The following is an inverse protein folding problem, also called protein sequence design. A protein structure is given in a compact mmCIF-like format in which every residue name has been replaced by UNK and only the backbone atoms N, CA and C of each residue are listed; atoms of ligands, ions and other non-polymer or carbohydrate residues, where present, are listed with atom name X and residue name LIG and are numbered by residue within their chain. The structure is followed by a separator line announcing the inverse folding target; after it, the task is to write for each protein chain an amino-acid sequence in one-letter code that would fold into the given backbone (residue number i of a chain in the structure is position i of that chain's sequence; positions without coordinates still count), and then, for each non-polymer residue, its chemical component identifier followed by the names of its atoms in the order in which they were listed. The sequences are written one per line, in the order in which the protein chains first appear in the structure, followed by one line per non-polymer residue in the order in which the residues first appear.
data_IF_540674452915
#
_entry.id   IF_540674452915
#
_cell.length_a   1.000
_cell.length_b   1.000
_cell.length_c   1.000
_cell.angle_alpha   90.00
_cell.angle_beta   90.00
_cell.angle_gamma   90.00
#
_symmetry.space_group_name_H-M   'P 1'
#
loop_
_entity.id
_entity.type
_entity.pdbx_description
1 polymer ?
#
# COMPACT_ATOMS: atom_id res chain seq x y z
N UNK A 1 -16.87 -4.47 19.73
CA UNK A 1 -15.87 -4.12 19.15
C UNK A 1 -15.61 -3.92 20.27
N UNK A 2 -14.21 -3.77 20.25
CA UNK A 2 -12.58 -3.67 21.47
C UNK A 2 -12.66 -2.14 20.52
N UNK A 3 -12.56 -0.88 20.94
CA UNK A 3 -12.56 0.26 20.27
C UNK A 3 -11.81 0.94 21.65
N UNK A 4 -11.00 1.62 21.11
CA UNK A 4 -9.93 2.44 22.37
C UNK A 4 -10.71 3.82 23.02
N UNK A 5 -11.47 3.60 24.28
CA UNK A 5 -12.17 5.26 24.95
C UNK A 5 -11.79 6.32 23.96
N UNK A 6 -12.07 7.34 24.07
CA UNK A 6 -11.93 8.70 23.10
C UNK A 6 -10.56 9.22 23.78
N UNK A 7 -10.32 9.47 25.47
CA UNK A 7 -9.00 9.94 25.72
C UNK A 7 -7.91 8.86 25.25
N UNK A 8 -8.10 7.46 25.34
CA UNK A 8 -6.69 6.88 24.86
C UNK A 8 -6.65 6.83 23.32
N UNK A 9 -7.70 7.48 22.33
CA UNK A 9 -7.94 7.75 21.06
C UNK A 9 -6.74 8.79 20.90
N UNK A 10 -7.04 10.04 21.79
CA UNK A 10 -6.43 11.20 21.88
C UNK A 10 -4.90 10.83 21.76
N UNK A 11 -4.61 10.09 23.10
CA UNK A 11 -3.50 9.72 23.63
C UNK A 11 -2.38 8.74 22.06
N UNK A 12 -3.65 8.16 21.63
CA UNK A 12 -2.75 7.17 20.39
C UNK A 12 -2.38 7.68 19.08
N UNK A 13 -3.55 8.60 18.94
CA UNK A 13 -2.74 9.91 17.90
C UNK A 13 -1.77 11.32 18.35
N UNK A 14 -1.23 11.23 19.60
CA UNK A 14 -0.48 12.41 19.78
C UNK A 14 1.17 11.10 19.59
N UNK A 15 0.60 9.97 19.91
CA UNK A 15 1.68 9.57 19.90
C UNK A 15 2.10 8.74 18.74
N UNK A 16 1.29 8.76 17.40
CA UNK A 16 1.53 8.37 16.48
C UNK A 16 2.08 9.81 15.38
N UNK A 17 1.81 10.49 15.68
CA UNK A 17 2.13 12.09 15.41
C UNK A 17 3.82 12.01 15.59
N UNK A 18 4.12 11.94 16.73
CA UNK A 18 5.39 12.20 17.53
C UNK A 18 6.06 11.16 16.94
N UNK A 19 5.75 9.94 16.60
CA UNK A 19 6.46 8.89 16.03
C UNK A 19 6.95 9.27 14.50
N UNK A 20 6.32 10.00 13.79
CA UNK A 20 6.38 10.09 12.84
C UNK A 20 7.08 11.16 12.25
N UNK A 21 7.12 12.07 13.25
CA UNK A 21 7.87 13.27 12.75
C UNK A 21 9.77 12.78 13.69
N UNK A 22 9.44 12.11 14.62
CA UNK A 22 10.34 11.34 15.00
C UNK A 22 12.40 11.67 14.33
N UNK A 23 12.93 12.41 14.83
CA UNK A 23 14.58 12.32 14.16
C UNK A 23 14.33 13.11 12.71
N UNK A 24 13.16 13.78 12.21
CA UNK A 24 13.20 14.60 10.88
C UNK A 24 13.47 15.39 11.26
N UNK A 25 14.14 16.23 9.83
CA UNK A 25 14.36 17.85 10.21
C UNK A 25 13.56 18.61 9.12
N UNK A 26 13.20 20.52 9.76
CA UNK A 26 12.57 20.72 8.31
C UNK A 26 13.17 20.69 7.14
N UNK A 27 12.58 20.96 6.22
CA UNK A 27 13.15 21.60 4.50
C UNK A 27 12.66 23.06 4.23
N UNK A 28 13.62 23.84 4.01
CA UNK A 28 13.92 25.42 3.43
C UNK A 28 13.03 25.18 1.86
N UNK A 29 13.02 23.68 1.29
CA UNK A 29 12.09 23.57 0.26
C UNK A 29 11.72 22.20 0.43
N UNK A 30 10.49 22.39 1.28
CA UNK A 30 9.63 20.88 1.59
C UNK A 30 8.96 20.60 0.31
N UNK A 31 9.25 18.64 0.41
CA UNK A 31 9.09 18.19 -0.99
C UNK A 31 7.81 17.44 -0.48
N UNK A 32 6.59 17.40 -1.30
CA UNK A 32 5.42 16.27 -0.95
C UNK A 32 5.79 15.18 -2.45
N UNK A 33 6.02 13.96 -2.13
CA UNK A 33 6.26 12.55 -2.68
C UNK A 33 4.96 12.08 -2.35
N UNK A 34 4.16 11.87 -3.63
CA UNK A 34 3.16 11.29 -3.84
C UNK A 34 3.18 9.76 -4.19
N UNK A 35 3.14 8.76 -3.29
CA UNK A 35 3.78 7.37 -3.50
C UNK A 35 2.33 6.44 -4.30
N UNK A 36 1.97 6.43 -5.46
CA UNK A 36 1.45 5.50 -5.94
C UNK A 36 1.28 3.81 -7.10
N UNK A 37 0.55 3.33 -6.51
CA UNK A 37 0.83 1.67 -7.23
C UNK A 37 0.04 1.02 -6.25
N UNK A 38 -0.55 -0.52 -6.93
CA UNK A 38 -1.18 -1.30 -6.19
C UNK A 38 -0.52 -1.89 -4.98
N UNK A 39 -1.47 -2.81 -4.58
CA UNK A 39 -1.03 -3.26 -3.05
C UNK A 39 -0.27 -4.65 -3.20
N UNK A 40 1.09 -4.92 -2.81
CA UNK A 40 2.19 -5.81 -2.73
C UNK A 40 2.92 -4.92 -4.56
N UNK A 41 2.83 -4.13 -5.06
CA UNK A 41 3.77 -3.54 -5.83
C UNK A 41 5.00 -2.96 -5.11
N UNK A 42 5.03 -2.69 -3.99
CA UNK A 42 6.44 -2.57 -3.31
C UNK A 42 6.80 -1.03 -3.29
N UNK A 43 5.71 -0.19 -2.70
CA UNK A 43 5.63 0.75 -2.45
C UNK A 43 6.50 1.68 -1.12
N UNK A 44 5.99 0.48 -0.03
CA UNK A 44 6.80 0.68 0.67
C UNK A 44 8.44 0.94 0.93
N UNK A 45 8.75 -0.62 -0.03
CA UNK A 45 10.08 -0.50 -0.25
C UNK A 45 10.86 0.92 -0.63
N UNK A 46 10.00 1.24 -1.59
CA UNK A 46 10.48 2.99 -2.50
C UNK A 46 10.26 4.12 -1.18
N UNK A 47 9.30 4.05 -0.21
CA UNK A 47 9.03 5.35 0.82
C UNK A 47 10.14 5.00 1.23
N UNK A 48 10.40 3.91 1.76
CA UNK A 48 12.17 3.88 2.55
C UNK A 48 13.15 4.24 2.08
N UNK A 49 13.45 4.49 0.81
CA UNK A 49 14.05 5.01 -0.07
C UNK A 49 14.50 6.04 0.20
N UNK A 50 13.26 7.44 0.42
CA UNK A 50 12.95 8.94 0.46
C UNK A 50 13.66 8.81 2.12
N UNK A 51 14.89 9.56 2.11
CA UNK A 51 15.48 9.79 3.67
C UNK A 51 14.53 11.69 4.06
N UNK A 52 14.86 11.78 5.09
CA UNK A 52 14.41 12.79 6.08
C UNK A 52 12.84 13.37 5.80
N UNK A 53 11.73 12.22 5.15
CA UNK A 53 10.29 12.43 5.38
C UNK A 53 9.49 11.92 5.86
N UNK A 54 8.50 12.29 6.88
CA UNK A 54 7.52 12.29 7.27
C UNK A 54 6.26 10.78 5.93
N UNK A 55 6.61 9.71 6.65
CA UNK A 55 5.70 9.01 5.68
C UNK A 55 4.34 9.01 6.24
N UNK A 56 3.32 9.07 5.95
CA UNK A 56 1.68 9.21 5.86
C UNK A 56 1.14 7.81 5.15
N UNK A 57 0.96 6.71 5.86
CA UNK A 57 0.20 5.91 5.65
C UNK A 57 -0.71 5.32 6.53
N UNK A 58 -2.01 4.73 5.90
CA UNK A 58 -3.45 4.65 6.76
C UNK A 58 -2.93 3.34 7.46
N UNK A 59 -2.42 2.32 6.27
CA UNK A 59 -1.97 0.88 6.52
C UNK A 59 -0.97 1.08 7.75
N UNK A 60 -0.03 1.75 7.68
CA UNK A 60 0.54 2.12 9.20
C UNK A 60 -0.22 1.99 10.18
N UNK A 61 -0.68 3.26 10.26
CA UNK A 61 -2.11 3.58 11.40
C UNK A 61 -2.63 2.32 11.89
N UNK A 62 -3.38 2.02 10.80
CA UNK A 62 -4.59 0.90 11.41
C UNK A 62 -3.22 -0.22 11.89
N UNK A 63 -2.24 -0.75 11.05
CA UNK A 63 -1.01 -1.68 12.21
C UNK A 63 -0.79 -1.13 13.67
N UNK A 64 -0.39 -0.10 13.82
CA UNK A 64 -0.45 0.37 15.13
C UNK A 64 -1.36 0.45 15.79
N UNK A 65 -2.33 0.45 15.60
CA UNK A 65 -4.12 0.79 16.21
C UNK A 65 -4.46 -0.64 16.88
N UNK A 66 -4.01 -1.99 16.09
CA UNK A 66 -4.58 -3.18 16.07
C UNK A 66 -3.57 -3.64 17.44
N UNK A 67 -1.84 -3.26 16.70
CA UNK A 67 -1.30 -4.01 17.90
C UNK A 67 -1.74 -3.40 19.49
N UNK A 68 -1.74 -2.10 19.30
CA UNK A 68 -2.17 -1.44 20.72
C UNK A 68 -3.10 -2.05 21.20
N UNK A 69 -4.25 -2.40 20.15
CA UNK A 69 -5.46 -3.66 20.90
C UNK A 69 -5.06 -4.89 21.13
N UNK A 70 -3.88 -5.23 21.16
CA UNK A 70 -2.93 -7.13 20.69
C UNK A 70 -4.02 -8.00 20.23
N UNK A 71 -4.28 -7.19 18.76
CA UNK A 71 -4.93 -7.72 17.79
C UNK A 71 -3.67 -7.65 16.48
N UNK A 72 -3.84 -9.30 15.74
CA UNK A 72 -2.58 -9.34 14.67
C UNK A 72 -4.08 -9.02 13.45
N UNK A 73 -3.60 -7.81 13.00
CA UNK A 73 -3.85 -6.83 12.00
C UNK A 73 -4.09 -7.46 10.18
N UNK A 74 -3.33 -8.50 10.28
CA UNK A 74 -3.01 -9.34 8.93
C UNK A 74 -4.16 -9.88 8.19
N UNK A 75 -4.81 -10.41 9.02
CA UNK A 75 -6.11 -11.25 8.87
C UNK A 75 -7.35 -10.95 8.90
N UNK A 76 -8.08 -10.18 9.93
CA UNK A 76 -9.40 -9.62 9.96
C UNK A 76 -10.06 -8.11 10.16
N UNK A 77 -9.07 -7.46 10.03
CA UNK A 77 -9.04 -6.01 10.83
C UNK A 77 -9.68 -5.04 9.41
N UNK A 78 -10.88 -5.42 8.96
CA UNK A 78 -11.55 -4.01 8.38
C UNK A 78 -13.01 -3.48 8.81
N UNK A 79 -13.03 -3.71 9.82
CA UNK A 79 -13.82 -2.34 10.56
C UNK A 79 -13.69 -0.62 9.80
N UNK A 80 -14.59 -0.45 9.21
CA UNK A 80 -15.11 0.98 8.91
C UNK A 80 -14.63 1.65 9.84
N UNK A 81 -15.05 1.57 10.94
CA UNK A 81 -14.83 2.44 11.81
C UNK A 81 -13.17 2.72 12.09
N UNK A 82 -12.82 1.58 12.13
CA UNK A 82 -10.90 1.85 12.12
C UNK A 82 -10.21 2.46 10.98
N UNK A 83 -10.87 2.17 9.60
CA UNK A 83 -10.33 2.87 8.60
C UNK A 83 -10.48 4.14 8.34
N UNK A 84 -11.86 4.82 9.37
CA UNK A 84 -12.19 6.15 9.48
C UNK A 84 -11.17 6.54 10.32
N UNK A 85 -10.72 6.23 11.50
CA UNK A 85 -9.45 6.82 12.59
C UNK A 85 -8.89 6.58 12.44
N UNK A 86 -8.11 5.78 11.45
CA UNK A 86 -6.47 5.40 10.71
C UNK A 86 -6.43 7.01 9.26
N UNK A 87 -7.60 7.29 9.15
CA UNK A 87 -7.65 8.31 8.32
C UNK A 87 -7.33 9.78 9.09
N UNK A 88 -8.33 9.94 9.92
CA UNK A 88 -8.09 11.22 11.20
C UNK A 88 -6.53 11.43 11.61
N UNK A 89 -6.38 10.04 12.19
CA UNK A 89 -4.65 10.23 12.68
C UNK A 89 -3.67 10.09 11.43
N UNK A 90 -3.93 10.12 10.06
CA UNK A 90 -3.00 10.04 9.15
C UNK A 90 -3.39 11.67 9.03
N UNK A 91 -4.03 12.37 8.85
CA UNK A 91 -4.47 13.69 8.42
C UNK A 91 -4.00 14.47 10.08
N UNK A 92 -3.90 14.05 10.97
CA UNK A 92 -2.92 14.61 11.93
C UNK A 92 -1.85 14.93 11.60
N UNK A 93 -0.91 13.27 11.41
CA UNK A 93 0.27 13.50 11.11
C UNK A 93 0.59 14.67 9.82
N UNK A 94 0.03 14.55 8.59
CA UNK A 94 -0.06 15.33 7.63
C UNK A 94 -0.19 17.01 8.11
N UNK A 95 -0.80 17.67 9.03
CA UNK A 95 -1.11 18.34 9.18
C UNK A 95 -0.08 19.33 10.09
N UNK A 96 0.84 18.21 11.20
CA UNK A 96 2.23 18.37 11.92
C UNK A 96 3.15 18.93 11.17
N UNK A 97 3.37 17.39 9.96
CA UNK A 97 4.35 17.40 9.07
C UNK A 97 4.10 18.94 8.44
N UNK A 98 3.30 19.51 7.06
CA UNK A 98 3.18 20.48 7.11
C UNK A 98 3.59 21.82 7.70
N UNK A 99 2.78 21.66 8.73
CA UNK A 99 2.90 22.73 10.52
C UNK A 99 4.98 23.08 10.24
N UNK A 100 5.44 22.15 10.63
CA UNK A 100 6.87 22.01 10.24
C UNK A 100 8.00 21.86 9.54
N UNK A 101 6.95 22.14 8.12
CA UNK A 101 8.14 22.06 6.69
C UNK A 101 8.89 20.88 6.62
N UNK A 102 7.91 19.58 7.16
CA UNK A 102 8.71 18.19 6.74
C UNK A 102 8.69 17.66 5.14
N UNK A 103 9.46 17.13 4.59
CA UNK A 103 9.28 16.60 3.61
C UNK A 103 8.29 15.44 3.77
N UNK A 104 7.67 15.08 2.91
CA UNK A 104 6.32 14.09 3.31
C UNK A 104 6.16 13.26 2.17
N UNK A 105 6.00 11.48 2.34
CA UNK A 105 5.97 10.79 1.56
C UNK A 105 4.11 10.47 2.16
N UNK A 106 3.33 10.62 0.69
CA UNK A 106 2.66 10.27 0.61
C UNK A 106 2.10 8.22 0.20
N UNK A 107 1.92 7.66 1.15
CA UNK A 107 1.83 6.55 0.64
C UNK A 107 0.47 6.12 0.49
N UNK A 108 -0.67 6.36 -0.78
CA UNK A 108 -1.59 5.64 -1.12
C UNK A 108 -1.89 4.38 -2.32
N UNK A 109 -3.05 4.07 -2.26
CA UNK A 109 -3.30 3.42 -3.54
C UNK A 109 -5.27 3.89 -3.63
N UNK A 110 -5.59 5.02 -2.93
CA UNK A 110 -6.52 6.06 -3.21
C UNK A 110 -6.16 6.90 -4.44
N UNK A 111 -5.97 6.54 -5.74
CA UNK A 111 -5.74 7.50 -7.08
C UNK A 111 -6.71 8.51 -6.81
N UNK A 112 -7.74 8.71 -6.71
CA UNK A 112 -8.58 10.25 -7.08
C UNK A 112 -8.56 10.96 -5.96
N UNK A 113 -7.79 10.91 -4.83
CA UNK A 113 -7.50 11.82 -3.85
C UNK A 113 -6.19 12.54 -4.30
N UNK A 114 -5.27 11.65 -5.34
CA UNK A 114 -3.52 11.93 -5.27
C UNK A 114 -3.74 13.26 -6.30
N UNK A 115 -4.29 13.60 -7.18
CA UNK A 115 -4.55 14.54 -8.07
C UNK A 115 -4.44 15.89 -7.13
N UNK A 116 -5.82 15.71 -6.29
CA UNK A 116 -6.24 16.86 -5.15
C UNK A 116 -5.53 17.16 -4.46
N UNK A 117 -4.02 16.60 -3.77
CA UNK A 117 -3.30 16.89 -3.03
C UNK A 117 -2.23 16.85 -3.51
N UNK A 118 -1.87 16.64 -4.86
CA UNK A 118 -0.91 17.24 -5.87
C UNK A 118 -1.34 18.79 -6.26
N UNK A 119 -2.65 19.33 -6.46
CA UNK A 119 -2.86 20.50 -6.48
C UNK A 119 -3.11 21.60 -5.38
N UNK A 120 -3.42 20.74 -4.09
CA UNK A 120 -3.26 20.91 -3.06
C UNK A 120 -2.20 21.77 -2.50
N UNK A 121 -0.88 20.92 -2.34
CA UNK A 121 0.02 20.95 -1.31
C UNK A 121 1.15 22.19 -2.08
N UNK A 122 1.08 22.35 -3.21
CA UNK A 122 2.18 23.76 -3.18
C UNK A 122 1.36 25.15 -2.91
N UNK A 123 0.02 25.02 -2.46
CA UNK A 123 -0.42 26.50 -1.55
C UNK A 123 0.29 26.50 -0.31
N UNK A 124 1.06 25.65 0.58
CA UNK A 124 1.87 25.74 0.84
C UNK A 124 3.24 25.56 0.94
N UNK A 125 3.93 25.85 0.41
CA UNK A 125 5.05 25.78 -0.55
C UNK A 125 6.38 24.75 -0.30
N UNK A 126 4.91 23.92 -1.06
CA UNK A 126 5.90 22.24 -1.26
C UNK A 126 6.04 21.85 -2.86
N UNK A 127 7.46 21.47 -3.09
CA UNK A 127 7.33 21.16 -4.41
C UNK A 127 6.15 19.57 -4.38
N UNK A 128 6.31 18.93 -5.55
CA UNK A 128 5.17 18.22 -6.10
C UNK A 128 5.98 17.20 -6.49
N UNK A 129 6.26 15.89 -5.91
CA UNK A 129 7.39 14.69 -7.21
C UNK A 129 6.03 13.72 -7.06
N UNK A 130 5.44 12.94 -8.22
CA UNK A 130 5.09 12.10 -7.85
C UNK A 130 5.46 11.07 -8.37
N UNK A 131 5.70 9.97 -7.70
CA UNK A 131 6.65 8.79 -7.62
C UNK A 131 5.46 7.11 -7.84
N UNK A 132 5.72 6.75 -9.31
CA UNK A 132 4.93 5.57 -9.42
C UNK A 132 5.07 3.92 -9.90
N UNK A 133 4.42 2.90 -8.81
CA UNK A 133 5.09 1.83 -8.71
C UNK A 133 4.30 0.94 -9.77
N UNK A 134 4.47 0.63 -10.87
CA UNK A 134 4.06 -0.48 -12.13
C UNK A 134 4.04 -1.45 -11.43
N UNK A 135 3.20 -2.36 -11.59
CA UNK A 135 3.32 -4.14 -11.53
C UNK A 135 2.51 -4.61 -12.07
N UNK A 136 2.82 -5.56 -12.95
CA UNK A 136 1.77 -6.62 -13.26
C UNK A 136 0.72 -6.86 -12.31
N UNK A 137 -0.59 -7.49 -12.83
CA UNK A 137 -1.63 -7.31 -12.05
C UNK A 137 -1.13 -8.80 -11.18
N UNK A 138 -0.85 -10.14 -12.09
CA UNK A 138 -0.75 -10.94 -11.02
C UNK A 138 0.31 -11.14 -10.34
N UNK A 139 1.56 -10.14 -10.96
CA UNK A 139 2.48 -10.00 -9.40
C UNK A 139 1.93 -9.97 -8.19
N UNK A 140 1.35 -8.31 -8.53
CA UNK A 140 0.57 -7.94 -7.39
C UNK A 140 -0.11 -8.51 -6.54
N UNK A 141 -1.11 -9.50 -7.27
CA UNK A 141 -1.90 -10.30 -6.60
C UNK A 141 -0.71 -11.49 -5.62
N UNK A 142 0.15 -12.60 -6.60
CA UNK A 142 0.58 -13.33 -5.87
C UNK A 142 1.30 -12.86 -4.48
N UNK A 143 1.61 -11.19 -4.34
CA UNK A 143 2.85 -10.47 -3.68
C UNK A 143 1.96 -10.28 -2.40
N UNK A 144 0.68 -10.27 -2.65
CA UNK A 144 -0.44 -10.08 -1.51
C UNK A 144 -0.79 -11.65 -0.94
N UNK A 145 -0.58 -12.39 -1.75
CA UNK A 145 -0.89 -13.78 -1.35
C UNK A 145 0.22 -14.24 -0.27
N UNK A 146 1.70 -14.44 -0.89
CA UNK A 146 2.71 -14.71 -0.40
C UNK A 146 2.97 -13.66 0.66
N UNK A 147 2.82 -12.58 0.82
CA UNK A 147 3.10 -12.00 2.29
C UNK A 147 2.27 -12.33 3.15
N UNK A 148 0.74 -13.09 3.00
CA UNK A 148 0.26 -13.34 4.05
C UNK A 148 0.77 -14.73 4.13
N UNK A 149 1.52 -15.51 3.24
CA UNK A 149 1.83 -16.88 3.91
C UNK A 149 3.17 -16.39 5.11
N UNK A 150 3.66 -15.50 4.84
CA UNK A 150 5.10 -15.17 5.29
C UNK A 150 5.46 -15.05 7.02
N UNK A 151 3.96 -14.71 7.88
CA UNK A 151 3.56 -14.49 8.96
C UNK A 151 2.83 -16.09 9.46
N UNK A 152 3.30 -17.03 9.37
CA UNK A 152 2.69 -18.64 10.26
C UNK A 152 2.05 -17.94 11.85
N UNK A 153 3.02 -17.17 12.41
CA UNK A 153 2.80 -16.77 14.27
C UNK A 153 1.65 -15.85 14.15
N UNK A 154 1.47 -15.23 13.33
CA UNK A 154 0.43 -14.11 13.34
C UNK A 154 -0.82 -15.25 13.26
N UNK A 155 -1.33 -15.98 12.30
CA UNK A 155 -2.39 -16.57 12.09
C UNK A 155 -2.80 -17.73 12.87
N UNK A 156 -2.18 -18.46 14.12
CA UNK A 156 -2.72 -19.15 15.13
C UNK A 156 -3.09 -18.23 15.48
N UNK A 157 -2.17 -17.05 16.04
CA UNK A 157 -2.95 -16.30 16.91
C UNK A 157 -4.26 -15.57 16.70
N UNK A 158 -4.46 -15.30 15.54
CA UNK A 158 -5.23 -14.77 14.92
C UNK A 158 -6.73 -15.30 15.04
N UNK A 159 -6.21 -16.92 14.62
CA UNK A 159 -7.76 -17.80 14.71
C UNK A 159 -8.15 -17.88 16.13
N UNK A 160 -7.11 -17.76 16.78
CA UNK A 160 -7.58 -17.75 18.58
C UNK A 160 -7.99 -16.76 19.27
N UNK A 161 -7.65 -15.48 18.76
CA UNK A 161 -8.46 -14.09 18.67
C UNK A 161 -9.99 -13.86 18.48
N UNK A 162 -10.47 -14.83 17.22
CA UNK A 162 -11.44 -14.57 16.36
C UNK A 162 -12.52 -15.69 17.06
N UNK A 163 -11.83 -16.57 17.80
CA UNK A 163 -12.66 -17.39 18.44
C UNK A 163 -13.29 -16.95 19.60
N UNK A 164 -12.23 -16.00 20.32
CA UNK A 164 -12.57 -15.42 21.56
C UNK A 164 -13.77 -14.90 21.49
N UNK A 165 -12.94 -13.95 20.30
CA UNK A 165 -13.68 -11.77 20.47
C UNK A 165 -15.38 -11.98 18.96
N UNK A 166 -15.69 -13.58 18.38
CA UNK A 166 -16.45 -12.99 17.09
C UNK A 166 -16.51 -12.26 16.38
N UNK A 167 -15.07 -11.90 16.58
CA UNK A 167 -15.35 -10.84 15.28
C UNK A 167 -15.80 -11.43 13.41
N UNK A 168 -16.17 -10.60 12.76
CA UNK A 168 -16.59 -10.69 11.67
C UNK A 168 -15.42 -11.41 10.92
N UNK A 169 -15.71 -12.03 10.06
CA UNK A 169 -14.52 -12.28 8.22
C UNK A 169 -14.27 -11.44 7.94
N UNK A 170 -13.80 -10.57 8.04
CA UNK A 170 -13.21 -9.74 6.99
C UNK A 170 -11.51 -9.10 6.85
N UNK A 171 -11.10 -9.00 6.10
CA UNK A 171 -10.08 -9.33 6.01
C UNK A 171 -9.23 -7.40 5.66
N UNK A 172 -8.53 -7.07 6.26
CA UNK A 172 -7.81 -5.69 5.65
C UNK A 172 -6.75 -5.59 4.93
N UNK A 173 -5.84 -6.33 5.28
CA UNK A 173 -4.61 -6.60 4.93
C UNK A 173 -5.09 -7.71 3.93
N UNK A 174 -6.27 -8.35 3.85
CA UNK A 174 -6.46 -9.36 3.16
C UNK A 174 -7.35 -9.17 2.05
N UNK A 175 -6.53 -8.40 1.52
CA UNK A 175 -6.89 -7.77 0.16
C UNK A 175 -7.05 -8.98 -0.78
N UNK A 176 -8.19 -9.36 -1.29
CA UNK A 176 -8.24 -10.28 -2.45
C UNK A 176 -7.39 -10.10 -3.68
N UNK A 177 -6.91 -10.83 -4.17
CA UNK A 177 -6.28 -10.78 -5.61
C UNK A 177 -6.78 -10.25 -6.77
N UNK A 178 -8.02 -10.32 -6.43
CA UNK A 178 -8.67 -9.02 -7.57
C UNK A 178 -8.79 -7.93 -6.69
N UNK A 179 -8.37 -7.55 -5.77
CA UNK A 179 -8.80 -6.50 -5.14
C UNK A 179 -6.96 -5.69 -6.10
N UNK A 180 -6.06 -6.66 -5.95
CA UNK A 180 -5.11 -5.74 -5.88
C UNK A 180 -4.66 -5.84 -7.57
N UNK A 181 -5.17 -6.68 -8.38
CA UNK A 181 -5.60 -6.47 -9.97
C UNK A 181 -6.56 -5.06 -10.42
N UNK A 182 -7.09 -5.17 -9.84
CA UNK A 182 -7.90 -3.77 -10.15
C UNK A 182 -7.74 -2.95 -10.03
N UNK A 183 -6.95 -2.39 -8.77
CA UNK A 183 -5.90 -1.35 -8.42
C UNK A 183 -4.97 -1.40 -9.37
N UNK A 184 -4.66 -2.48 -9.80
CA UNK A 184 -3.09 -2.07 -10.84
C UNK A 184 -3.00 -2.04 -12.41
N UNK A 185 -4.65 -1.94 -12.87
CA UNK A 185 -5.13 -1.48 -13.65
C UNK A 185 -5.25 -0.06 -13.91
N UNK A 186 -6.48 -0.20 -12.48
CA UNK A 186 -6.43 1.71 -12.18
C UNK A 186 -5.12 2.75 -12.10
N UNK A 187 -4.00 2.14 -11.84
CA UNK A 187 -2.72 2.56 -11.84
C UNK A 187 -2.24 3.20 -13.40
N UNK A 188 -1.98 1.73 -14.12
CA UNK A 188 -1.97 2.45 -15.54
C UNK A 188 -2.99 3.66 -16.11
N UNK A 189 -4.23 3.45 -15.88
CA UNK A 189 -4.62 4.67 -15.96
C UNK A 189 -4.49 5.89 -15.49
N UNK A 190 -4.27 5.96 -14.58
CA UNK A 190 -3.73 6.56 -13.40
C UNK A 190 -1.74 7.75 -13.88
N UNK A 191 -1.43 6.41 -14.18
CA UNK A 191 0.08 7.08 -15.25
C UNK A 191 -0.64 7.56 -16.61
N UNK A 192 -1.53 7.16 -17.43
CA UNK A 192 -2.00 8.31 -18.58
C UNK A 192 -2.39 9.49 -18.79
N UNK A 193 -3.19 9.73 -17.36
CA UNK A 193 -3.95 11.03 -16.90
C UNK A 193 -2.71 11.94 -16.44
N UNK A 194 -1.79 11.55 -15.88
CA UNK A 194 -0.79 12.10 -14.81
C UNK A 194 0.55 12.94 -15.85
N UNK A 195 0.51 12.07 -17.22
CA UNK A 195 1.62 12.41 -18.12
C UNK A 195 0.33 13.35 -18.95
N UNK A 196 -0.62 13.19 -19.59
CA UNK A 196 -1.50 14.46 -20.23
C UNK A 196 -1.60 15.51 -19.38
N UNK A 197 -1.59 15.30 -17.84
CA UNK A 197 -1.84 16.55 -16.93
C UNK A 197 -0.28 17.25 -16.64
N UNK A 198 0.68 16.80 -17.35
CA UNK A 198 2.11 16.97 -17.38
C UNK A 198 2.53 17.45 -15.95
N UNK A 199 2.11 16.27 -15.16
CA UNK A 199 2.93 16.06 -13.69
C UNK A 199 3.99 15.82 -13.37
N UNK A 200 4.94 16.74 -12.82
CA UNK A 200 6.71 15.69 -12.85
C UNK A 200 6.28 14.28 -12.24
N UNK A 201 6.82 13.49 -12.77
CA UNK A 201 6.67 12.16 -12.37
C UNK A 201 7.97 10.90 -12.53
N UNK A 202 8.07 10.12 -11.82
CA UNK A 202 9.03 8.75 -11.75
C UNK A 202 8.37 7.44 -12.03
N UNK A 203 8.51 7.03 -12.43
CA UNK A 203 7.88 5.56 -12.88
C UNK A 203 8.83 4.22 -12.42
N UNK A 204 8.61 3.81 -11.85
CA UNK A 204 9.54 2.66 -11.36
C UNK A 204 8.89 1.04 -10.99
N UNK A 205 9.69 -0.23 -12.33
CA UNK A 205 8.71 -1.44 -12.46
C UNK A 205 9.29 -1.94 -11.11
N UNK A 206 8.32 -2.89 -10.64
CA UNK A 206 8.82 -4.49 -9.49
C UNK A 206 9.91 -4.99 -9.61
N UNK A 207 10.48 -4.68 -8.52
CA UNK A 207 12.29 -4.84 -8.04
C UNK A 207 13.24 -3.97 -9.18
N UNK A 208 13.25 -2.70 -9.33
CA UNK A 208 14.01 -1.82 -9.81
C UNK A 208 13.75 -0.95 -8.53
N UNK A 209 15.34 -0.41 -8.33
CA UNK A 209 15.45 0.47 -7.78
C UNK A 209 15.49 2.24 -8.38
N UNK A 210 16.07 2.24 -9.10
CA UNK A 210 16.23 3.08 -10.53
C UNK A 210 14.53 3.30 -11.22
N UNK A 211 14.01 4.49 -11.22
CA UNK A 211 13.55 4.73 -11.88
C UNK A 211 13.41 4.28 -13.70
N UNK A 212 12.57 3.59 -14.12
CA UNK A 212 12.63 3.03 -15.77
C UNK A 212 11.96 4.35 -16.68
N UNK A 213 11.33 5.22 -15.98
CA UNK A 213 11.00 6.36 -16.85
C UNK A 213 10.73 7.87 -15.65
N UNK A 214 11.47 8.99 -16.81
CA UNK A 214 11.20 9.95 -15.87
C UNK A 214 10.46 11.01 -16.86
N UNK A 215 9.95 12.17 -15.84
CA UNK A 215 9.06 13.44 -16.61
C UNK A 215 10.77 13.91 -17.94
N UNK A 216 10.19 14.22 -19.13
CA UNK A 216 11.08 14.50 -20.06
C UNK A 216 12.11 13.25 -21.18
N UNK A 217 11.60 11.94 -20.67
CA UNK A 217 11.60 10.47 -21.38
C UNK A 217 10.72 10.94 -22.46
N UNK A 218 10.83 9.68 -23.48
CA UNK A 218 10.34 9.70 -24.60
C UNK A 218 9.06 8.22 -23.62
N UNK A 219 8.05 8.57 -23.43
CA UNK A 219 6.74 8.09 -23.04
C UNK A 219 6.20 7.04 -23.71
N UNK A 220 6.07 7.14 -25.21
CA UNK A 220 5.77 5.75 -26.28
C UNK A 220 7.18 4.79 -26.23
N UNK A 221 7.62 5.63 -26.36
CA UNK A 221 9.31 4.61 -26.25
C UNK A 221 9.39 3.32 -24.75
N UNK A 222 8.89 4.35 -23.71
CA UNK A 222 9.29 3.57 -22.01
C UNK A 222 7.65 2.39 -22.55
N UNK A 223 6.43 2.79 -22.67
CA UNK A 223 5.22 1.82 -23.08
C UNK A 223 5.73 0.73 -23.94
N UNK A 224 6.02 1.36 -25.21
CA UNK A 224 6.74 0.12 -25.96
C UNK A 224 8.14 -1.36 -25.15
N UNK A 225 8.43 -0.75 -24.13
CA UNK A 225 9.91 -1.35 -23.65
C UNK A 225 9.59 -2.02 -22.98
N UNK A 226 7.91 -1.87 -21.71
CA UNK A 226 7.41 -2.66 -20.83
C UNK A 226 7.75 -4.15 -21.21
N UNK A 227 8.59 -5.14 -20.66
CA UNK A 227 8.71 -6.69 -20.72
C UNK A 227 7.29 -7.12 -19.87
N UNK A 228 6.19 -7.53 -20.71
CA UNK A 228 5.28 -8.36 -20.43
C UNK A 228 5.45 -9.45 -19.81
N UNK A 229 5.32 -10.01 -18.88
CA UNK A 229 5.58 -11.04 -17.95
C UNK A 229 4.90 -12.04 -18.66
N UNK A 230 5.65 -13.03 -19.11
CA UNK A 230 4.76 -14.33 -20.14
C UNK A 230 4.08 -15.34 -18.91
N UNK A 231 2.50 -15.33 -19.00
CA UNK A 231 1.62 -15.78 -18.52
C UNK A 231 2.03 -17.52 -17.80
N UNK A 232 2.58 -18.17 -18.29
CA UNK A 232 3.39 -19.35 -18.24
C UNK A 232 3.97 -19.11 -16.64
N UNK A 233 4.93 -18.15 -16.61
CA UNK A 233 5.86 -17.69 -15.45
C UNK A 233 4.94 -17.36 -14.56
N UNK A 234 3.63 -17.13 -14.77
CA UNK A 234 2.46 -16.47 -13.31
C UNK A 234 1.64 -17.68 -13.04
N UNK A 235 1.60 -18.75 -14.44
CA UNK A 235 1.10 -19.61 -13.67
C UNK A 235 1.83 -20.76 -12.96
N UNK A 236 3.23 -21.06 -13.37
CA UNK A 236 4.53 -21.73 -12.29
C UNK A 236 4.75 -20.86 -11.29
N UNK A 237 4.72 -19.69 -10.75
CA UNK A 237 4.66 -18.92 -9.68
C UNK A 237 3.27 -19.08 -8.50
N UNK A 238 2.34 -19.03 -9.37
CA UNK A 238 0.83 -19.81 -8.95
C UNK A 238 1.14 -21.17 -8.12
N UNK A 239 1.26 -21.97 -9.06
CA UNK A 239 1.65 -23.62 -8.45
C UNK A 239 2.89 -23.28 -6.94
N UNK A 240 3.94 -22.92 -7.31
CA UNK A 240 4.50 -23.14 -6.69
C UNK A 240 3.78 -22.58 -4.96
N UNK A 241 3.15 -21.51 -5.31
CA UNK A 241 2.45 -20.29 -3.68
C UNK A 241 1.46 -21.75 -3.44
N UNK A 242 0.81 -22.34 -4.30
CA UNK A 242 -0.37 -23.07 -4.28
C UNK A 242 0.22 -24.32 -3.38
N UNK A 243 1.20 -24.83 -3.71
CA UNK A 243 2.10 -26.23 -2.88
C UNK A 243 2.26 -25.42 -1.43
N UNK A 244 2.89 -24.96 -1.65
CA UNK A 244 3.15 -23.76 -0.24
C UNK A 244 2.46 -23.83 0.68
N UNK A 245 0.72 -22.98 0.60
CA UNK A 245 -0.28 -23.17 1.22
C UNK A 245 -0.63 -24.20 1.54
N UNK A 246 -0.88 -25.08 0.79
CA UNK A 246 -1.29 -26.57 0.66
C UNK A 246 -0.54 -27.49 2.11
N UNK A 247 0.86 -27.43 2.15
CA UNK A 247 2.07 -27.66 3.31
C UNK A 247 1.66 -27.55 4.04
N UNK A 248 1.25 -25.97 4.42
CA UNK A 248 1.41 -25.31 5.18
C UNK A 248 -0.03 -25.07 5.96
N UNK A 249 -1.28 -25.89 5.61
CA UNK A 249 -2.11 -26.07 5.97
C UNK A 249 -3.00 -24.46 5.85
N UNK A 250 -2.61 -24.12 4.73
CA UNK A 250 -3.38 -22.73 4.96
C UNK A 250 -4.34 -22.70 3.62
N UNK A 251 -5.68 -23.32 4.32
CA UNK A 251 -6.89 -23.25 3.21
C UNK A 251 -7.51 -22.10 2.15
N UNK A 252 -7.58 -21.20 2.83
CA UNK A 252 -8.05 -19.59 2.85
C UNK A 252 -7.19 -18.81 1.28
N UNK A 253 -6.06 -19.46 1.62
CA UNK A 253 -4.73 -18.69 0.48
C UNK A 253 -4.59 -19.77 -0.81
N UNK A 254 -4.76 -21.03 -0.82
CA UNK A 254 -5.34 -22.13 -1.24
C UNK A 254 -6.31 -21.97 -2.24
N UNK A 255 -7.19 -21.37 -1.51
CA UNK A 255 -8.38 -21.17 -2.53
C UNK A 255 -8.01 -19.85 -3.47
N UNK A 256 -7.72 -19.22 -2.73
CA UNK A 256 -7.37 -17.41 -3.36
C UNK A 256 -6.36 -18.01 -4.76
N UNK A 257 -5.65 -18.96 -4.67
CA UNK A 257 -4.52 -18.98 -5.90
C UNK A 257 -5.32 -19.71 -6.78
N UNK A 258 -6.15 -20.87 -5.83
CA UNK A 258 -6.95 -21.73 -7.29
C UNK A 258 -7.79 -20.35 -8.31
N UNK A 259 -8.54 -19.67 -7.41
CA UNK A 259 -9.33 -18.66 -7.68
C UNK A 259 -8.74 -17.97 -8.93
N UNK A 260 -7.61 -17.49 -8.96
CA UNK A 260 -6.22 -16.80 -9.39
C UNK A 260 -5.81 -17.37 -10.60
N UNK A 261 -5.21 -18.78 -10.16
CA UNK A 261 -4.59 -19.67 -11.68
C UNK A 261 -5.96 -19.94 -12.58
N UNK A 262 -7.45 -20.15 -11.72
CA UNK A 262 -8.63 -20.53 -12.75
C UNK A 262 -8.60 -19.44 -13.88
N UNK A 263 -8.44 -17.52 -13.63
CA UNK A 263 -8.84 -16.30 -14.14
C UNK A 263 -7.21 -16.84 -15.22
N UNK A 264 -6.26 -16.90 -14.72
CA UNK A 264 -5.36 -17.17 -15.56
C UNK A 264 -5.56 -17.84 -16.73
N UNK A 265 -5.78 -18.97 -16.74
CA UNK A 265 -6.30 -19.91 -18.02
C UNK A 265 -7.36 -19.28 -18.62
N UNK A 266 -8.53 -19.01 -17.92
CA UNK A 266 -9.60 -18.34 -18.89
C UNK A 266 -8.91 -17.26 -19.67
N UNK A 267 -8.32 -16.39 -19.57
CA UNK A 267 -7.24 -15.45 -20.27
C UNK A 267 -6.54 -16.19 -21.40
N UNK A 268 -5.57 -16.91 -21.21
CA UNK A 268 -4.84 -17.57 -22.27
C UNK A 268 -5.56 -18.17 -23.64
#
# INVERSE_FOLDING_TARGET
MIELAEDERQVFTERMVAEALKGKTPSESPTFYALVGAPGSGKSTLASTIDNAVVISSDHVIAEYAKTLGIDIREDFCDREVGRFATVVSNEIYKAAVKNKMNIVYDTSVLQNTFKMLEHVPKFGYQTKLKIMLVDEYQAAMNVVERKMDNDDAFSRHRQLREKFGYPSGNPLGMKPSTSMNVSAAVEEFVMQAVERGYPLEIYEFGKKEPSFKTGDDFDRFIESLELIPMERHLERCEKLKRRADNAGREEDFMQLMALKKEMMERK
#
